data_IF_743123146306
#
_entry.id   IF_743123146306
#
_cell.length_a   1.000
_cell.length_b   1.000
_cell.length_c   1.000
_cell.angle_alpha   90.00
_cell.angle_beta   90.00
_cell.angle_gamma   90.00
#
_symmetry.space_group_name_H-M   'P 1'
#
loop_
_entity.id
_entity.type
_entity.pdbx_description
1 polymer ?
#
# COMPACT_ATOMS: atom_id res chain seq x y z
N UNK A 1 15.89 -29.90 -57.11
CA UNK A 1 16.13 -29.57 -58.26
C UNK A 1 17.57 -29.92 -58.81
N UNK A 2 18.31 -31.52 -58.26
CA UNK A 2 19.70 -31.22 -58.20
C UNK A 2 20.49 -32.44 -59.67
N UNK A 3 19.33 -33.48 -59.83
CA UNK A 3 19.80 -34.46 -60.97
C UNK A 3 19.44 -33.56 -62.25
N UNK A 4 18.70 -32.65 -63.08
CA UNK A 4 18.28 -32.59 -64.21
C UNK A 4 19.35 -31.89 -64.28
N UNK A 5 20.04 -30.83 -63.85
CA UNK A 5 20.76 -29.63 -64.79
C UNK A 5 22.63 -30.01 -64.98
N UNK A 6 22.85 -31.04 -63.65
CA UNK A 6 24.10 -31.73 -64.65
C UNK A 6 24.37 -32.40 -65.81
N UNK A 7 23.12 -32.51 -66.36
CA UNK A 7 23.51 -33.14 -67.80
C UNK A 7 23.42 -31.93 -69.04
N UNK A 8 22.98 -30.38 -68.68
CA UNK A 8 23.09 -29.71 -69.58
C UNK A 8 24.40 -29.11 -69.56
N UNK A 9 25.48 -28.93 -68.77
CA UNK A 9 26.27 -28.24 -68.06
C UNK A 9 27.68 -28.88 -67.88
N UNK A 10 29.00 -28.35 -68.71
CA UNK A 10 29.86 -29.28 -68.57
C UNK A 10 31.00 -28.86 -66.89
N UNK A 11 30.55 -27.97 -66.55
CA UNK A 11 31.10 -27.54 -65.23
C UNK A 11 30.17 -26.29 -64.29
N UNK A 12 30.84 -26.25 -63.02
CA UNK A 12 29.84 -25.51 -62.35
C UNK A 12 30.37 -24.00 -62.70
N UNK A 13 31.34 -23.71 -63.46
CA UNK A 13 31.56 -22.61 -63.88
C UNK A 13 30.59 -21.83 -65.19
N UNK A 14 30.37 -23.02 -65.69
CA UNK A 14 29.58 -23.17 -67.09
C UNK A 14 27.71 -22.53 -66.61
N UNK A 15 28.01 -23.27 -65.13
CA UNK A 15 26.33 -23.06 -64.18
C UNK A 15 26.20 -20.91 -64.59
N UNK A 16 27.03 -20.78 -63.54
CA UNK A 16 27.69 -19.59 -63.56
C UNK A 16 27.61 -18.47 -64.12
N UNK A 17 28.33 -18.89 -65.54
CA UNK A 17 28.36 -17.99 -66.37
C UNK A 17 27.20 -17.68 -67.21
N UNK A 18 26.04 -19.25 -67.33
CA UNK A 18 24.52 -19.11 -67.76
C UNK A 18 23.64 -18.55 -66.73
N UNK A 19 23.94 -18.27 -65.47
CA UNK A 19 23.29 -17.81 -64.93
C UNK A 19 23.46 -16.16 -64.67
N UNK A 20 24.71 -15.84 -64.85
CA UNK A 20 24.92 -14.03 -65.55
C UNK A 20 24.43 -14.40 -66.65
N UNK A 21 24.38 -14.62 -67.80
CA UNK A 21 23.70 -14.11 -69.09
C UNK A 21 22.73 -14.16 -68.89
N UNK A 22 21.69 -15.17 -68.50
CA UNK A 22 20.14 -15.44 -68.26
C UNK A 22 19.64 -14.52 -67.43
N UNK A 23 20.16 -14.04 -66.79
CA UNK A 23 19.87 -12.40 -65.43
C UNK A 23 20.12 -11.28 -65.96
N UNK A 24 20.90 -10.72 -66.74
CA UNK A 24 21.77 -10.05 -67.55
C UNK A 24 22.46 -9.32 -66.94
N UNK A 25 23.23 -10.14 -66.09
CA UNK A 25 24.66 -9.59 -65.38
C UNK A 25 26.06 -8.37 -65.84
N UNK A 26 25.53 -7.34 -66.04
CA UNK A 26 26.48 -6.52 -66.73
C UNK A 26 27.94 -6.89 -66.53
N UNK A 27 28.70 -7.34 -65.74
CA UNK A 27 29.79 -7.64 -65.10
C UNK A 27 30.21 -8.96 -65.86
N UNK A 28 29.40 -9.55 -66.06
CA UNK A 28 29.54 -10.96 -66.50
C UNK A 28 29.29 -10.97 -67.92
N UNK A 29 28.59 -10.06 -68.42
CA UNK A 29 28.65 -9.75 -70.06
C UNK A 29 30.19 -9.26 -70.47
N UNK A 30 30.19 -8.00 -69.64
CA UNK A 30 31.36 -7.07 -70.31
C UNK A 30 32.79 -8.18 -70.17
N UNK A 31 32.93 -9.10 -69.14
CA UNK A 31 34.11 -9.89 -69.50
C UNK A 31 33.97 -10.69 -70.32
N UNK A 32 32.57 -11.41 -70.43
CA UNK A 32 32.36 -12.32 -71.75
C UNK A 32 33.12 -12.42 -73.32
N UNK A 33 33.01 -10.86 -73.43
CA UNK A 33 33.94 -10.12 -74.22
C UNK A 33 35.28 -9.70 -74.15
N UNK A 34 35.76 -10.05 -73.28
CA UNK A 34 37.21 -9.70 -73.04
C UNK A 34 38.15 -10.75 -73.12
N UNK A 35 39.20 -10.73 -73.49
CA UNK A 35 40.32 -11.74 -73.36
C UNK A 35 40.24 -12.52 -72.12
N UNK A 36 39.90 -11.54 -70.65
CA UNK A 36 39.92 -11.97 -69.37
C UNK A 36 39.11 -12.74 -68.61
N UNK A 37 39.46 -14.10 -68.13
CA UNK A 37 38.71 -15.07 -67.60
C UNK A 37 38.20 -14.86 -66.00
N UNK A 38 37.16 -14.36 -65.88
CA UNK A 38 36.74 -14.56 -64.50
C UNK A 38 36.89 -16.06 -63.82
N UNK A 39 37.57 -15.65 -62.35
CA UNK A 39 37.39 -16.97 -61.38
C UNK A 39 36.03 -17.70 -61.01
N UNK A 40 36.04 -18.69 -60.71
CA UNK A 40 34.76 -19.08 -60.09
C UNK A 40 34.20 -18.08 -58.71
N UNK A 41 34.92 -17.67 -57.62
CA UNK A 41 34.52 -17.21 -57.03
C UNK A 41 34.24 -15.40 -57.26
N UNK A 42 34.79 -14.76 -58.02
CA UNK A 42 34.55 -14.01 -58.78
C UNK A 42 32.96 -14.22 -59.10
N UNK A 43 32.70 -15.13 -60.39
CA UNK A 43 31.53 -15.11 -60.67
C UNK A 43 30.50 -15.28 -59.95
N UNK A 44 30.39 -16.48 -58.28
CA UNK A 44 29.72 -16.60 -57.18
C UNK A 44 29.64 -15.05 -56.83
N UNK A 45 30.82 -14.22 -56.35
CA UNK A 45 29.91 -12.78 -55.88
C UNK A 45 29.29 -11.76 -56.55
N UNK A 46 29.81 -11.91 -57.81
CA UNK A 46 28.89 -11.20 -58.76
C UNK A 46 27.25 -11.40 -58.39
N UNK A 47 26.96 -12.60 -59.17
CA UNK A 47 26.03 -13.08 -58.80
C UNK A 47 25.17 -13.20 -57.16
N UNK A 48 25.56 -13.23 -56.37
CA UNK A 48 25.61 -13.24 -55.05
C UNK A 48 25.07 -11.36 -55.00
N UNK A 49 25.75 -10.27 -55.41
CA UNK A 49 25.77 -8.98 -55.09
C UNK A 49 24.43 -8.27 -56.01
N UNK A 50 24.06 -9.34 -56.75
CA UNK A 50 23.07 -9.08 -57.96
C UNK A 50 21.86 -9.67 -57.31
N UNK A 51 21.65 -10.71 -56.00
CA UNK A 51 21.00 -10.98 -55.38
C UNK A 51 20.34 -12.29 -56.41
N UNK A 52 21.16 -13.51 -56.81
CA UNK A 52 20.69 -14.43 -57.92
C UNK A 52 21.30 -15.39 -56.80
N UNK A 53 20.03 -16.58 -56.95
CA UNK A 53 20.39 -17.67 -55.98
C UNK A 53 21.97 -18.63 -56.77
N UNK A 54 22.78 -19.27 -56.13
CA UNK A 54 23.65 -20.11 -56.72
C UNK A 54 23.11 -21.18 -56.45
N UNK A 55 23.89 -21.93 -57.86
CA UNK A 55 23.72 -23.16 -57.94
C UNK A 55 24.41 -24.34 -56.71
N UNK A 56 23.81 -25.52 -55.88
CA UNK A 56 24.49 -26.15 -54.93
C UNK A 56 25.60 -26.72 -55.15
N UNK A 57 27.46 -25.86 -54.58
CA UNK A 57 28.54 -26.35 -54.11
C UNK A 57 28.97 -26.42 -52.93
N UNK A 58 29.66 -26.96 -52.73
CA UNK A 58 30.32 -27.13 -51.04
C UNK A 58 31.22 -25.63 -51.17
N UNK A 59 32.09 -24.97 -52.36
CA UNK A 59 32.68 -23.90 -51.74
C UNK A 59 32.12 -22.95 -51.87
N UNK A 60 30.62 -22.44 -52.15
CA UNK A 60 29.62 -20.87 -52.27
C UNK A 60 29.34 -21.06 -50.46
N UNK A 61 29.34 -22.20 -49.96
CA UNK A 61 28.66 -21.56 -48.19
C UNK A 61 29.70 -21.09 -48.00
N UNK A 62 30.75 -21.13 -47.12
CA UNK A 62 32.06 -20.48 -46.45
C UNK A 62 32.30 -19.33 -47.18
N UNK A 63 31.72 -18.49 -48.25
CA UNK A 63 31.89 -17.37 -48.70
C UNK A 63 30.40 -16.47 -48.31
N UNK A 64 29.47 -17.15 -48.31
CA UNK A 64 28.04 -16.86 -47.86
C UNK A 64 27.79 -16.41 -46.70
N UNK A 65 28.41 -17.35 -45.84
CA UNK A 65 28.19 -17.30 -43.96
C UNK A 65 29.42 -16.32 -44.12
N UNK A 66 30.64 -15.76 -44.60
CA UNK A 66 31.48 -15.15 -43.92
C UNK A 66 31.14 -13.53 -43.81
N UNK A 67 30.00 -13.15 -45.34
CA UNK A 67 29.72 -12.37 -45.27
C UNK A 67 28.16 -11.94 -44.30
N UNK A 68 27.26 -12.43 -44.41
CA UNK A 68 26.66 -13.11 -43.34
C UNK A 68 27.09 -12.79 -42.32
N UNK A 69 27.97 -13.26 -41.60
CA UNK A 69 28.35 -12.63 -40.13
C UNK A 69 29.03 -11.11 -40.11
N UNK A 70 29.36 -10.77 -40.94
CA UNK A 70 30.14 -9.71 -41.38
C UNK A 70 28.91 -8.46 -41.38
N UNK A 71 27.71 -8.90 -41.66
CA UNK A 71 26.66 -7.66 -42.13
C UNK A 71 25.94 -7.73 -40.55
N UNK A 72 25.70 -9.32 -39.97
CA UNK A 72 24.81 -9.53 -38.43
C UNK A 72 26.17 -8.22 -37.12
N UNK A 73 27.31 -8.48 -37.60
CA UNK A 73 28.30 -7.63 -37.23
C UNK A 73 28.00 -6.19 -36.76
N UNK A 74 28.00 -5.89 -37.73
CA UNK A 74 27.62 -3.95 -37.99
C UNK A 74 26.41 -4.00 -37.35
N UNK A 75 25.14 -4.45 -38.12
CA UNK A 75 24.08 -4.57 -37.22
C UNK A 75 23.77 -4.43 -35.79
N UNK A 76 24.28 -5.64 -35.15
CA UNK A 76 24.77 -5.60 -34.20
C UNK A 76 25.62 -4.37 -33.13
N UNK A 77 26.39 -4.31 -33.75
CA UNK A 77 27.12 -3.39 -33.74
C UNK A 77 26.64 -1.41 -33.32
N UNK A 78 25.71 -1.20 -34.26
CA UNK A 78 24.48 -0.21 -34.56
C UNK A 78 23.58 -0.10 -33.71
N UNK A 79 23.07 -1.37 -33.01
CA UNK A 79 21.88 -1.70 -32.12
C UNK A 79 22.15 -1.54 -30.45
N UNK A 80 23.70 -1.76 -30.66
CA UNK A 80 24.22 -1.24 -29.22
C UNK A 80 24.34 -0.12 -29.18
N UNK A 81 24.70 0.63 -30.08
CA UNK A 81 25.15 1.62 -30.03
C UNK A 81 23.97 2.99 -29.90
N UNK A 82 22.67 2.45 -30.53
CA UNK A 82 21.27 3.06 -30.33
C UNK A 82 20.83 2.97 -28.97
N UNK A 83 21.24 1.76 -28.53
CA UNK A 83 20.45 1.43 -26.83
C UNK A 83 21.83 1.84 -25.96
N UNK A 84 22.52 2.28 -26.24
CA UNK A 84 23.33 3.10 -24.68
C UNK A 84 23.33 4.64 -25.29
N UNK A 85 22.94 5.49 -26.62
CA UNK A 85 22.21 6.50 -26.41
C UNK A 85 20.83 6.56 -26.20
N UNK A 86 19.97 5.47 -26.24
CA UNK A 86 18.48 5.56 -25.57
C UNK A 86 18.87 5.72 -24.01
N UNK A 87 19.82 5.08 -23.48
CA UNK A 87 19.87 4.92 -21.76
C UNK A 87 20.59 6.46 -21.49
N UNK A 88 21.42 6.74 -22.16
CA UNK A 88 21.56 8.09 -21.82
C UNK A 88 20.66 9.17 -22.29
N UNK A 89 19.86 9.35 -23.22
CA UNK A 89 18.17 9.91 -23.51
C UNK A 89 17.72 9.84 -22.02
N UNK A 90 17.54 8.96 -21.84
CA UNK A 90 16.49 8.49 -20.34
C UNK A 90 16.99 9.67 -19.22
N UNK A 91 18.63 9.48 -19.27
CA UNK A 91 19.15 9.98 -17.93
C UNK A 91 19.31 11.59 -17.79
N UNK A 92 19.69 12.00 -19.28
CA UNK A 92 19.42 13.74 -19.67
C UNK A 92 17.61 14.27 -19.40
N UNK A 93 16.62 13.07 -19.94
CA UNK A 93 15.40 13.37 -19.48
C UNK A 93 14.91 13.95 -18.22
N UNK A 94 15.74 13.06 -17.42
CA UNK A 94 15.33 13.00 -15.75
C UNK A 94 14.84 14.41 -14.83
N UNK A 95 15.98 15.03 -15.36
CA UNK A 95 16.11 15.94 -14.51
C UNK A 95 14.57 16.92 -15.05
N UNK A 96 14.73 17.30 -16.39
CA UNK A 96 13.41 17.66 -17.26
C UNK A 96 11.58 17.34 -16.67
N UNK A 97 12.11 16.42 -16.67
CA UNK A 97 10.69 15.47 -16.18
C UNK A 97 10.33 15.84 -14.87
N UNK A 98 11.33 16.04 -13.94
CA UNK A 98 11.22 16.23 -12.45
C UNK A 98 10.55 17.87 -12.93
N UNK A 99 10.77 18.55 -13.53
CA UNK A 99 10.46 20.11 -13.28
C UNK A 99 8.84 19.93 -13.97
N UNK A 100 8.90 19.56 -15.57
CA UNK A 100 7.72 19.52 -15.99
C UNK A 100 6.70 18.84 -15.40
N UNK A 101 7.23 17.75 -14.11
CA UNK A 101 5.80 17.38 -13.65
C UNK A 101 5.56 18.20 -12.23
N UNK A 102 6.79 18.78 -11.15
CA UNK A 102 6.54 20.34 -10.60
C UNK A 102 5.52 21.47 -10.86
N UNK A 103 5.50 21.67 -12.13
CA UNK A 103 5.17 22.89 -13.53
C UNK A 103 3.37 22.54 -13.17
N UNK A 104 3.50 21.30 -13.96
CA UNK A 104 1.99 20.88 -14.08
C UNK A 104 1.14 20.54 -12.75
N UNK A 105 1.87 20.33 -11.65
CA UNK A 105 1.62 19.77 -10.67
C UNK A 105 1.26 21.01 -9.24
N UNK A 106 1.92 22.22 -10.01
CA UNK A 106 1.63 23.16 -9.38
C UNK A 106 0.31 24.35 -10.21
N UNK A 107 0.46 24.07 -11.77
CA UNK A 107 -1.08 24.43 -12.18
C UNK A 107 -2.35 23.82 -11.84
N UNK A 108 -2.33 22.43 -11.82
CA UNK A 108 -3.30 21.89 -11.26
C UNK A 108 -3.59 22.08 -10.11
N UNK A 109 -2.38 22.33 -8.46
CA UNK A 109 -2.54 23.08 -7.38
C UNK A 109 -3.62 24.53 -7.56
N UNK A 110 -2.42 25.51 -8.80
CA UNK A 110 -3.22 26.69 -8.71
C UNK A 110 -4.84 26.81 -9.21
N UNK A 111 -4.54 25.93 -10.25
CA UNK A 111 -6.41 25.68 -10.81
C UNK A 111 -7.13 25.13 -9.68
N UNK A 112 -7.21 24.63 -8.56
CA UNK A 112 -7.80 24.31 -7.79
C UNK A 112 -7.94 24.92 -6.82
N UNK A 113 -7.44 26.03 -6.54
CA UNK A 113 -7.28 27.21 -5.41
C UNK A 113 -7.72 28.58 -6.52
N UNK A 114 -7.53 28.83 -7.57
CA UNK A 114 -8.40 29.60 -8.27
C UNK A 114 -9.61 29.11 -8.30
N UNK A 115 -10.52 28.04 -8.97
CA UNK A 115 -11.35 27.44 -8.62
C UNK A 115 -12.77 27.45 -7.50
N UNK A 116 -11.52 27.27 -6.35
CA UNK A 116 -11.97 27.55 -4.80
C UNK A 116 -12.13 29.08 -4.83
N UNK A 117 -11.43 29.57 -5.30
CA UNK A 117 -11.90 31.10 -4.72
C UNK A 117 -12.89 31.80 -5.71
N UNK A 118 -12.84 31.37 -7.20
CA UNK A 118 -14.24 31.70 -8.05
C UNK A 118 -15.79 30.88 -7.10
N UNK A 119 -15.52 30.04 -6.87
CA UNK A 119 -16.43 29.17 -6.37
C UNK A 119 -17.03 29.84 -4.95
N UNK A 120 -16.64 30.78 -4.29
CA UNK A 120 -17.07 31.49 -2.96
C UNK A 120 -17.46 32.61 -2.96
N UNK A 121 -17.18 33.24 -4.46
CA UNK A 121 -18.47 34.66 -4.44
C UNK A 121 -19.60 34.44 -4.91
N UNK A 122 -19.99 33.42 -6.09
CA UNK A 122 -21.13 32.83 -6.56
C UNK A 122 -21.58 32.02 -5.94
N UNK A 123 -22.39 31.80 -5.07
CA UNK A 123 -23.93 31.37 -4.95
C UNK A 123 -24.47 31.14 -3.43
N UNK A 124 -25.35 31.94 -3.03
CA UNK A 124 -26.30 32.13 -2.39
C UNK A 124 -27.47 31.50 -3.17
N UNK A 125 -27.60 30.21 -3.41
CA UNK A 125 -29.42 29.58 -3.43
C UNK A 125 -29.05 28.49 -3.82
N UNK A 126 -30.18 27.46 -2.98
CA UNK A 126 -30.71 26.10 -3.27
C UNK A 126 -30.15 25.53 -3.26
N UNK A 127 -29.65 23.69 -2.53
CA UNK A 127 -28.89 22.79 -2.72
C UNK A 127 -30.24 21.72 -3.34
N UNK A 128 -30.23 20.64 -4.44
CA UNK A 128 -30.70 19.87 -3.96
C UNK A 128 -30.25 18.95 -4.15
N UNK A 129 -30.31 17.79 -3.85
CA UNK A 129 -29.91 16.81 -2.84
C UNK A 129 -29.33 15.39 -3.56
N UNK A 130 -27.94 14.87 -4.23
CA UNK A 130 -27.77 13.78 -4.78
C UNK A 130 -27.57 12.97 -3.32
N UNK A 131 -28.49 12.07 -3.16
CA UNK A 131 -28.03 10.93 -1.68
C UNK A 131 -27.21 9.80 -2.38
N UNK A 132 -25.66 10.29 -2.12
CA UNK A 132 -25.08 8.32 -1.65
C UNK A 132 -25.80 7.55 -0.16
N UNK A 133 -26.48 6.87 -0.99
CA UNK A 133 -26.94 6.01 -0.22
C UNK A 133 -26.24 5.04 0.74
N UNK A 134 -25.61 5.56 1.78
CA UNK A 134 -25.39 4.91 3.00
C UNK A 134 -26.24 4.34 3.79
N UNK A 135 -26.34 2.91 3.91
CA UNK A 135 -27.51 2.82 4.72
C UNK A 135 -27.28 3.14 6.10
N UNK A 136 -28.08 4.19 6.20
CA UNK A 136 -28.05 4.64 7.52
C UNK A 136 -29.73 4.35 8.10
N UNK A 137 -29.93 3.04 8.53
CA UNK A 137 -30.89 2.82 9.23
C UNK A 137 -30.63 3.54 10.35
N UNK A 138 -31.54 4.24 10.73
CA UNK A 138 -32.01 5.28 12.28
C UNK A 138 -32.46 4.27 13.02
N UNK A 139 -31.92 2.92 13.60
CA UNK A 139 -32.32 2.33 14.83
C UNK A 139 -31.30 2.48 15.62
N UNK A 140 -31.26 3.40 16.53
CA UNK A 140 -30.70 3.98 17.68
C UNK A 140 -31.08 3.06 18.59
N UNK A 141 -30.82 2.09 18.73
CA UNK A 141 -31.01 1.29 19.74
C UNK A 141 -29.59 0.81 20.80
N UNK A 142 -29.01 2.18 20.66
CA UNK A 142 -27.58 1.69 21.32
C UNK A 142 -27.74 2.28 22.80
N UNK A 143 -27.85 0.94 23.50
CA UNK A 143 -28.30 1.32 25.05
C UNK A 143 -27.20 1.05 25.97
N UNK A 144 -27.03 2.42 26.48
CA UNK A 144 -25.84 2.99 27.32
C UNK A 144 -26.24 2.10 28.73
N UNK A 145 -25.56 0.54 29.23
CA UNK A 145 -25.92 -0.41 30.32
C UNK A 145 -25.15 0.61 31.68
N UNK A 146 -25.73 0.44 32.60
CA UNK A 146 -24.89 1.05 34.15
C UNK A 146 -23.43 0.32 34.23
N UNK A 147 -23.25 0.94 34.97
CA UNK A 147 -21.26 0.49 35.57
C UNK A 147 -21.54 -0.61 36.70
N UNK A 148 -22.60 -0.91 37.04
CA UNK A 148 -23.21 -1.92 38.06
C UNK A 148 -23.10 -3.12 37.36
N UNK A 149 -24.29 -2.77 36.55
CA UNK A 149 -25.19 -3.74 35.40
C UNK A 149 -23.86 -4.30 34.26
N UNK A 150 -23.17 -3.63 34.18
CA UNK A 150 -21.74 -3.87 32.80
C UNK A 150 -20.48 -4.57 34.12
N UNK A 151 -20.53 -4.42 35.32
CA UNK A 151 -19.46 -5.13 36.37
C UNK A 151 -20.43 -6.79 36.57
N UNK A 152 -21.46 -7.04 36.79
CA UNK A 152 -22.59 -7.97 36.73
C UNK A 152 -22.45 -9.14 35.41
N UNK A 153 -22.70 -8.08 34.70
CA UNK A 153 -22.40 -9.02 33.16
C UNK A 153 -21.19 -9.35 33.01
N UNK A 154 -19.77 -8.51 33.08
CA UNK A 154 -18.36 -9.33 33.26
C UNK A 154 -18.20 -10.67 34.50
N UNK A 155 -18.19 -10.62 35.75
CA UNK A 155 -18.47 -11.11 36.64
C UNK A 155 -19.12 -13.01 36.36
N UNK A 156 -20.58 -12.22 35.50
CA UNK A 156 -21.79 -13.44 34.93
C UNK A 156 -21.15 -14.08 33.94
N UNK A 157 -20.06 -13.68 32.96
CA UNK A 157 -19.14 -13.85 31.95
C UNK A 157 -18.17 -14.78 32.70
N UNK A 158 -17.57 -14.86 33.70
CA UNK A 158 -16.20 -14.58 34.21
C UNK A 158 -14.84 -13.91 33.60
N UNK A 159 -15.01 -12.79 33.28
CA UNK A 159 -14.58 -12.10 32.71
C UNK A 159 -13.28 -11.21 33.60
N UNK A 160 -12.55 -11.32 33.90
CA UNK A 160 -11.12 -10.61 35.25
C UNK A 160 -10.00 -10.61 34.21
N UNK A 161 -9.20 -9.42 34.60
CA UNK A 161 -8.61 -8.75 34.67
C UNK A 161 -7.04 -9.74 34.81
N UNK A 162 -7.41 -10.15 36.17
CA UNK A 162 -6.08 -11.21 37.00
C UNK A 162 -6.60 -12.58 35.93
N UNK A 163 -7.07 -13.13 35.85
CA UNK A 163 -7.20 -14.04 34.53
C UNK A 163 -6.86 -13.55 33.63
N UNK A 164 -7.00 -12.68 33.10
CA UNK A 164 -6.71 -12.39 31.20
C UNK A 164 -4.64 -11.67 31.66
N UNK A 165 -4.19 -11.39 32.85
CA UNK A 165 -2.67 -11.62 33.55
C UNK A 165 -2.11 -12.68 33.51
N UNK A 166 -3.03 -13.50 33.94
CA UNK A 166 -2.56 -15.37 34.03
C UNK A 166 -2.43 -15.98 32.57
N UNK A 167 -3.00 -15.24 31.31
CA UNK A 167 -3.18 -15.48 30.08
C UNK A 167 -3.98 -16.05 29.63
N UNK A 168 -5.06 -15.87 30.50
CA UNK A 168 -6.99 -16.42 29.63
C UNK A 168 -7.03 -15.62 29.29
N UNK A 169 -7.76 -15.88 27.51
CA UNK A 169 -7.92 -15.31 26.41
C UNK A 169 -8.93 -14.21 26.82
N UNK A 170 -8.81 -12.96 26.42
CA UNK A 170 -9.74 -12.00 26.72
C UNK A 170 -11.33 -12.03 25.98
N UNK A 171 -12.82 -12.16 26.59
CA UNK A 171 -14.08 -12.37 26.14
C UNK A 171 -14.64 -11.28 25.08
N UNK A 172 -14.77 -11.72 23.86
CA UNK A 172 -15.36 -10.45 22.64
C UNK A 172 -16.33 -10.00 23.28
N UNK A 173 -16.50 -9.26 24.32
CA UNK A 173 -17.58 -8.59 24.79
C UNK A 173 -17.24 -7.18 24.00
N UNK A 174 -18.28 -6.59 23.16
CA UNK A 174 -17.87 -5.00 22.75
C UNK A 174 -19.46 -4.65 23.07
N UNK A 175 -19.42 -3.53 23.76
CA UNK A 175 -20.24 -2.24 24.43
C UNK A 175 -20.29 -1.47 23.22
N UNK A 176 -21.35 -1.15 22.93
CA UNK A 176 -21.23 0.38 22.35
C UNK A 176 -21.33 1.80 22.92
N UNK A 177 -21.33 1.80 24.21
CA UNK A 177 -21.64 2.78 25.12
C UNK A 177 -20.84 2.34 26.11
N UNK A 178 -20.09 3.87 26.98
CA UNK A 178 -19.58 3.93 28.10
C UNK A 178 -20.56 3.66 29.33
N UNK A 179 -20.61 3.24 30.42
CA UNK A 179 -21.49 3.34 30.75
C UNK A 179 -21.29 5.15 31.85
N UNK A 180 -22.90 5.92 31.98
CA UNK A 180 -22.67 7.14 32.32
C UNK A 180 -22.15 7.01 33.62
N UNK A 181 -22.50 6.36 34.26
CA UNK A 181 -22.60 6.57 36.00
C UNK A 181 -20.93 5.71 36.39
N UNK A 182 -19.95 5.70 35.44
CA UNK A 182 -18.81 5.36 35.25
C UNK A 182 -17.97 6.52 36.78
N UNK A 183 -18.44 7.99 36.92
CA UNK A 183 -17.94 8.45 37.87
C UNK A 183 -18.84 8.15 39.25
N UNK A 184 -19.67 7.57 39.29
CA UNK A 184 -20.26 7.42 40.80
C UNK A 184 -19.76 6.10 41.16
N UNK A 185 -19.20 5.39 40.61
CA UNK A 185 -18.31 4.06 41.31
C UNK A 185 -17.89 4.47 42.56
N UNK A 186 -17.01 5.21 43.28
CA UNK A 186 -16.19 5.88 44.12
C UNK A 186 -15.05 5.16 44.13
N UNK A 187 -14.69 4.27 43.69
CA UNK A 187 -13.38 3.34 43.90
C UNK A 187 -12.90 3.68 42.42
N UNK A 188 -11.90 4.55 42.89
CA UNK A 188 -10.94 4.62 41.38
C UNK A 188 -10.23 3.50 40.89
N UNK A 189 -9.72 2.54 41.81
CA UNK A 189 -9.45 0.78 40.86
C UNK A 189 -10.67 0.24 40.48
N UNK A 190 -11.74 -0.01 41.34
CA UNK A 190 -13.08 -0.37 40.24
C UNK A 190 -13.16 0.39 38.98
N UNK A 191 -12.89 1.69 38.88
CA UNK A 191 -13.28 2.31 37.81
C UNK A 191 -12.36 2.23 36.50
N UNK A 192 -11.13 2.26 37.30
CA UNK A 192 -10.16 1.65 36.14
C UNK A 192 -10.25 0.64 35.44
N UNK A 193 -10.14 -0.57 36.58
CA UNK A 193 -10.84 -1.95 36.02
C UNK A 193 -11.55 -2.31 35.28
N UNK A 194 -12.74 -1.22 35.63
CA UNK A 194 -14.11 -1.72 34.50
C UNK A 194 -13.63 -0.74 33.18
N UNK A 195 -12.16 0.10 33.35
CA UNK A 195 -12.50 0.86 32.31
C UNK A 195 -11.39 -0.01 30.92
N UNK A 196 -10.78 -0.24 31.72
CA UNK A 196 -9.70 -1.37 30.89
C UNK A 196 -10.90 -3.06 30.23
N UNK A 197 -11.53 -3.57 31.01
CA UNK A 197 -12.24 -4.77 30.66
C UNK A 197 -13.20 -3.95 29.67
N UNK A 198 -13.83 -3.22 29.37
CA UNK A 198 -14.24 -2.39 28.32
C UNK A 198 -13.44 -2.55 27.10
N UNK A 199 -12.29 -1.54 27.29
CA UNK A 199 -11.73 -1.56 26.17
C UNK A 199 -10.72 -2.12 25.26
N UNK A 200 -10.41 -2.96 26.22
CA UNK A 200 -9.53 -4.19 25.70
C UNK A 200 -9.64 -5.25 24.79
N UNK A 201 -10.82 -5.46 24.82
CA UNK A 201 -11.27 -6.29 23.57
C UNK A 201 -11.76 -5.78 22.31
N UNK A 202 -12.19 -4.52 22.16
CA UNK A 202 -11.85 -3.05 21.16
C UNK A 202 -10.36 -3.11 20.53
N UNK A 203 -9.82 -3.30 21.61
CA UNK A 203 -7.96 -2.99 21.04
C UNK A 203 -7.74 -4.32 20.48
N UNK A 204 -8.03 -5.42 21.14
CA UNK A 204 -7.68 -6.49 20.82
C UNK A 204 -8.28 -6.77 19.28
N UNK A 205 -9.45 -6.48 19.24
CA UNK A 205 -10.38 -6.72 18.20
C UNK A 205 -9.63 -5.92 16.85
N UNK A 206 -9.81 -4.50 16.75
CA UNK A 206 -8.47 -3.95 15.46
C UNK A 206 -7.49 -4.36 15.33
N UNK A 207 -6.76 -4.79 16.44
CA UNK A 207 -5.48 -5.61 16.15
C UNK A 207 -5.24 -6.54 15.74
N UNK A 208 -6.31 -7.53 15.68
CA UNK A 208 -6.34 -9.33 15.05
C UNK A 208 -6.60 -8.74 13.68
N UNK A 209 -7.83 -7.54 13.49
CA UNK A 209 -8.10 -7.23 11.93
C UNK A 209 -6.84 -6.65 11.23
N UNK A 210 -6.08 -5.83 11.70
CA UNK A 210 -4.90 -5.06 11.27
C UNK A 210 -3.55 -6.38 10.72
N UNK A 211 -3.38 -7.45 11.84
CA UNK A 211 -2.93 -8.55 11.81
C UNK A 211 -3.38 -9.58 10.68
N UNK A 212 -4.91 -9.67 10.43
CA UNK A 212 -5.16 -10.36 9.26
C UNK A 212 -4.90 -9.96 8.34
N UNK A 213 -5.33 -8.36 8.17
CA UNK A 213 -5.02 -7.98 6.50
C UNK A 213 -3.77 -8.04 6.22
N UNK A 214 -2.29 -8.00 7.32
CA UNK A 214 -1.49 -8.18 7.04
C UNK A 214 -0.46 -9.04 6.85
N UNK A 215 -1.34 -10.18 7.36
CA UNK A 215 -1.03 -11.37 6.63
C UNK A 215 -1.28 -11.58 5.33
N UNK A 216 -2.75 -11.15 4.99
CA UNK A 216 -2.85 -10.86 3.37
C UNK A 216 -2.37 -10.61 2.85
N UNK A 217 -1.65 -9.24 3.20
CA UNK A 217 -1.18 -8.35 2.11
C UNK A 217 0.78 -9.31 2.15
N UNK A 218 1.35 -9.89 2.59
CA UNK A 218 2.69 -10.61 2.82
C UNK A 218 2.10 -11.82 2.03
N UNK A 219 1.15 -12.88 2.12
CA UNK A 219 0.47 -13.58 1.38
C UNK A 219 0.37 -13.41 -0.07
N UNK A 220 0.29 -12.20 -0.52
CA UNK A 220 -0.50 -11.56 -1.99
C UNK A 220 1.25 -10.82 -2.63
N UNK A 221 2.14 -10.51 -1.70
CA UNK A 221 3.30 -10.01 -2.10
C UNK A 221 4.29 -11.20 -2.53
N UNK A 222 4.19 -12.33 -1.86
CA UNK A 222 4.64 -13.45 -2.32
C UNK A 222 4.06 -14.34 -3.41
N UNK A 223 3.70 -13.87 -4.08
CA UNK A 223 3.00 -14.40 -5.17
C UNK A 223 3.54 -13.27 -6.83
N UNK A 224 3.95 -14.53 -7.80
CA UNK A 224 4.23 -14.12 -8.86
C UNK A 224 2.94 -13.33 -9.78
N UNK A 225 1.73 -12.98 -9.92
CA UNK A 225 0.43 -13.24 -10.06
C UNK A 225 -0.31 -12.60 -9.21
N UNK A 226 -1.10 -11.51 -8.96
CA UNK A 226 -2.21 -11.49 -8.13
C UNK A 226 -3.47 -11.50 -8.75
N UNK A 227 -4.59 -12.08 -8.23
CA UNK A 227 -5.97 -12.38 -8.86
C UNK A 227 -6.65 -11.14 -8.64
N UNK A 228 -8.06 -10.61 -10.04
CA UNK A 228 -8.41 -9.41 -9.68
C UNK A 228 -9.11 -8.76 -8.65
N UNK A 229 -9.43 -9.85 -7.43
CA UNK A 229 -10.10 -9.51 -6.37
C UNK A 229 -8.25 -9.04 -4.95
N UNK A 230 -7.50 -9.58 -5.72
CA UNK A 230 -6.48 -9.23 -4.47
C UNK A 230 -6.02 -7.91 -5.36
N UNK A 231 -6.08 -7.70 -6.77
CA UNK A 231 -5.47 -6.29 -6.66
C UNK A 231 -6.72 -4.88 -6.25
N UNK A 232 -7.92 -5.43 -6.58
CA UNK A 232 -9.37 -4.93 -5.99
C UNK A 232 -9.01 -4.42 -4.16
N UNK A 233 -8.58 -5.42 -3.81
CA UNK A 233 -8.18 -5.46 -2.31
C UNK A 233 -6.88 -4.69 -1.37
N UNK A 234 -5.91 -4.61 -2.58
CA UNK A 234 -4.92 -3.82 -2.52
C UNK A 234 -5.18 -2.18 -2.72
N UNK A 235 -5.99 -2.26 -3.39
CA UNK A 235 -6.37 -0.31 -4.23
C UNK A 235 -7.30 0.04 -2.77
N UNK A 236 -8.02 -0.82 -2.34
CA UNK A 236 -8.84 -0.59 -1.24
C UNK A 236 -7.82 -0.56 -0.01
N UNK A 237 -6.87 -1.28 0.22
CA UNK A 237 -5.58 -0.92 1.02
C UNK A 237 -4.64 -0.06 1.15
N UNK A 238 -4.60 0.76 0.02
CA UNK A 238 -3.50 2.00 -0.43
C UNK A 238 -4.58 3.24 -0.09
N UNK A 239 -6.18 3.50 -0.74
CA UNK A 239 -6.91 4.46 -0.31
C UNK A 239 -7.04 4.21 1.29
N UNK A 240 -7.43 3.27 2.09
CA UNK A 240 -7.54 3.65 3.45
C UNK A 240 -6.27 3.82 4.18
N UNK A 241 -5.06 3.44 4.00
CA UNK A 241 -3.91 3.76 4.31
C UNK A 241 -3.09 4.48 3.84
N UNK A 242 -3.90 5.96 2.95
CA UNK A 242 -3.70 6.64 2.51
C UNK A 242 -2.07 6.93 1.62
N UNK A 243 -1.92 5.67 0.50
CA UNK A 243 -0.83 5.73 0.26
C UNK A 243 -1.01 5.70 -1.31
N UNK A 244 -0.71 6.95 -2.03
CA UNK A 244 -0.78 7.68 -3.11
C UNK A 244 0.16 6.94 -3.68
N UNK A 245 1.26 6.72 -3.96
CA UNK A 245 1.79 6.57 -5.27
C UNK A 245 1.90 4.79 -5.56
N UNK A 246 1.46 4.42 -4.31
CA UNK A 246 0.87 2.33 -4.28
C UNK A 246 1.89 2.26 -3.97
N UNK A 247 2.88 2.91 -3.30
CA UNK A 247 4.24 2.27 -2.23
C UNK A 247 3.81 0.97 -1.17
N UNK A 248 4.03 -0.13 -1.26
CA UNK A 248 4.29 -1.54 -0.96
C UNK A 248 5.00 -1.26 0.56
N UNK A 249 5.98 -0.67 0.48
CA UNK A 249 7.09 -0.58 1.70
C UNK A 249 6.19 0.58 3.11
N UNK A 250 5.98 1.82 2.02
CA UNK A 250 4.70 2.72 2.74
C UNK A 250 3.72 1.84 3.54
N UNK A 251 3.23 1.07 2.52
CA UNK A 251 1.89 -0.08 3.12
C UNK A 251 2.24 -0.58 4.40
N UNK A 252 3.50 -1.44 3.77
CA UNK A 252 4.03 -2.18 5.23
C UNK A 252 3.91 -1.90 6.75
N UNK A 253 5.09 -0.59 6.20
CA UNK A 253 4.89 0.49 7.93
C UNK A 253 3.30 0.44 8.09
N UNK A 254 2.89 1.53 7.01
CA UNK A 254 1.63 1.67 8.05
C UNK A 254 0.51 1.02 8.48
N UNK A 255 0.01 -0.28 7.82
CA UNK A 255 -0.68 -1.59 8.09
C UNK A 255 0.03 -2.66 9.46
N UNK A 256 0.03 -1.84 10.48
CA UNK A 256 0.52 -2.60 11.32
C UNK A 256 -0.34 -2.42 12.75
N UNK A 257 -0.11 -3.27 14.14
CA UNK A 257 -0.63 -3.36 15.63
C UNK A 257 -0.37 -2.36 16.06
N UNK A 258 -1.29 -1.56 17.10
CA UNK A 258 -0.74 -0.41 17.81
C UNK A 258 -0.66 -1.30 19.34
N UNK A 259 0.42 -1.32 19.85
CA UNK A 259 0.48 -2.17 21.77
C UNK A 259 -0.49 -1.83 21.85
N UNK A 260 -1.07 -3.12 22.87
CA UNK A 260 -2.41 -3.10 23.53
C UNK A 260 -2.19 -2.05 24.92
N UNK A 261 -1.34 -2.47 25.30
CA UNK A 261 -0.31 -1.00 26.59
C UNK A 261 -0.78 0.20 26.11
N UNK A 262 0.09 0.60 25.03
CA UNK A 262 -0.42 2.12 24.79
C UNK A 262 -1.65 2.65 24.13
N UNK A 263 -2.45 1.99 23.82
CA UNK A 263 -3.61 2.13 23.24
C UNK A 263 -4.97 2.15 24.55
N UNK A 264 -4.54 1.73 25.35
CA UNK A 264 -4.89 1.59 26.84
C UNK A 264 -4.90 2.88 27.49
N UNK A 265 -3.62 3.52 27.21
CA UNK A 265 -2.91 4.60 28.12
C UNK A 265 -3.18 5.88 27.73
N UNK A 266 -3.38 5.93 25.93
CA UNK A 266 -4.21 6.72 25.46
C UNK A 266 -5.46 7.24 25.91
N UNK A 267 -6.49 6.11 25.56
CA UNK A 267 -7.82 6.00 26.22
C UNK A 267 -7.97 6.53 27.42
N UNK A 268 -7.08 5.89 28.49
CA UNK A 268 -7.41 6.30 29.73
C UNK A 268 -7.01 7.88 29.62
N UNK A 269 -6.01 8.23 29.73
CA UNK A 269 -5.70 9.63 29.61
C UNK A 269 -6.58 10.59 28.68
N UNK A 270 -6.95 10.82 27.22
CA UNK A 270 -7.65 11.51 26.54
C UNK A 270 -9.40 11.06 27.03
N UNK A 271 -9.80 10.29 27.94
CA UNK A 271 -10.92 10.28 28.35
C UNK A 271 -11.20 10.45 29.40
N UNK A 272 -10.16 10.66 30.32
CA UNK A 272 -10.07 10.81 31.74
C UNK A 272 -10.37 8.98 32.84
N UNK A 273 -10.19 8.24 32.41
CA UNK A 273 -10.69 6.59 32.43
C UNK A 273 -12.27 6.53 32.11
N UNK A 274 -12.47 7.30 30.52
CA UNK A 274 -13.87 7.19 30.25
C UNK A 274 -14.96 8.04 31.18
N UNK A 275 -14.74 9.16 31.57
CA UNK A 275 -15.75 9.94 32.59
C UNK A 275 -15.37 11.40 31.28
N UNK A 276 -14.79 11.32 30.82
CA UNK A 276 -14.84 12.70 29.77
C UNK A 276 -16.48 12.54 29.60
N UNK A 277 -16.96 14.27 28.84
CA UNK A 277 -17.91 13.95 28.23
C UNK A 277 -18.60 13.60 27.24
N UNK A 278 -16.88 13.70 26.25
CA UNK A 278 -16.83 13.25 25.00
C UNK A 278 -17.10 12.01 24.84
N UNK A 279 -16.29 11.48 25.57
CA UNK A 279 -16.18 10.20 25.49
C UNK A 279 -17.53 9.33 26.18
N UNK A 280 -18.67 9.68 26.96
CA UNK A 280 -19.73 9.31 27.74
C UNK A 280 -20.95 9.80 26.31
N UNK A 281 -20.57 11.09 25.60
CA UNK A 281 -21.55 11.29 24.99
C UNK A 281 -21.21 11.17 23.71
N UNK A 282 -19.88 11.23 23.00
CA UNK A 282 -19.40 11.22 22.05
C UNK A 282 -19.18 9.75 21.45
N UNK A 283 -18.60 8.76 22.21
CA UNK A 283 -18.15 7.73 22.69
C UNK A 283 -16.38 8.20 21.88
N UNK A 284 -16.33 9.28 22.35
CA UNK A 284 -14.91 9.74 21.77
C UNK A 284 -13.58 9.39 22.67
N UNK A 285 -13.06 8.35 23.02
CA UNK A 285 -12.26 7.92 23.27
C UNK A 285 -10.69 8.25 23.36
N UNK A 286 -10.28 8.86 22.55
CA UNK A 286 -9.08 9.54 21.84
C UNK A 286 -8.47 11.03 21.58
N UNK A 287 -10.06 11.20 21.88
CA UNK A 287 -9.77 13.28 21.46
C UNK A 287 -9.62 13.71 20.46
N UNK A 288 -9.77 12.52 18.79
CA UNK A 288 -9.26 13.06 17.63
C UNK A 288 -10.24 14.52 17.28
N UNK A 289 -9.47 15.53 16.73
CA UNK A 289 -10.25 16.68 16.22
C UNK A 289 -11.28 16.49 14.85
N UNK A 290 -12.11 17.35 14.80
CA UNK A 290 -13.02 17.76 13.18
C UNK A 290 -12.98 19.10 13.28
N UNK A 291 -13.27 19.13 11.78
CA UNK A 291 -13.98 20.60 11.68
C UNK A 291 -15.03 20.15 10.88
N UNK A 292 -15.49 18.94 10.88
CA UNK A 292 -16.77 19.05 10.34
C UNK A 292 -18.09 19.00 11.05
N UNK A 293 -19.27 19.63 10.02
CA UNK A 293 -20.32 19.33 11.47
C UNK A 293 -20.55 18.51 12.45
N UNK A 294 -20.34 17.56 12.10
CA UNK A 294 -21.10 15.96 13.04
C UNK A 294 -19.58 15.93 14.35
N UNK A 295 -19.57 16.65 15.19
CA UNK A 295 -18.81 16.67 16.32
C UNK A 295 -18.87 17.51 17.34
N UNK A 296 -18.63 17.00 18.82
CA UNK A 296 -19.29 17.86 20.17
C UNK A 296 -18.33 19.05 20.17
N UNK A 297 -18.84 19.78 20.45
CA UNK A 297 -18.22 21.16 20.41
C UNK A 297 -17.75 21.39 22.18
N UNK A 298 -16.43 21.56 22.49
CA UNK A 298 -15.60 22.12 23.81
C UNK A 298 -16.91 22.89 24.54
N UNK A 299 -17.40 23.32 25.60
CA UNK A 299 -18.12 24.32 26.52
C UNK A 299 -17.67 25.60 26.38
N UNK A 300 -16.36 25.76 26.59
CA UNK A 300 -15.89 26.86 26.00
C UNK A 300 -14.57 26.98 25.15
N UNK A 301 -15.59 27.26 24.36
CA UNK A 301 -14.74 27.70 22.93
C UNK A 301 -14.35 28.12 22.97
N UNK A 302 -13.19 28.76 22.64
CA UNK A 302 -12.44 29.95 22.34
C UNK A 302 -13.05 30.82 21.01
N UNK A 303 -13.58 31.75 20.90
CA UNK A 303 -14.40 31.94 19.47
C UNK A 303 -13.24 31.92 18.33
N UNK A 304 -11.83 31.84 18.45
CA UNK A 304 -11.14 31.83 17.38
C UNK A 304 -10.47 30.53 16.91
N UNK A 305 -10.96 29.29 17.70
CA UNK A 305 -10.86 27.66 17.91
C UNK A 305 -12.56 27.14 16.83
N UNK A 306 -12.36 27.01 15.79
CA UNK A 306 -13.54 26.03 14.83
C UNK A 306 -13.54 24.75 15.50
N UNK A 307 -12.19 24.13 15.61
CA UNK A 307 -12.67 22.20 15.80
C UNK A 307 -13.03 21.91 16.67
N UNK A 308 -13.67 20.62 16.58
CA UNK A 308 -14.30 19.95 17.48
C UNK A 308 -13.94 18.69 17.59
N UNK A 309 -14.45 17.66 18.41
CA UNK A 309 -14.06 16.57 18.77
C UNK A 309 -14.98 15.48 18.16
N UNK A 310 -14.33 14.55 17.16
CA UNK A 310 -15.13 13.72 16.81
C UNK A 310 -16.11 12.96 17.69
N UNK A 311 -17.37 12.63 16.71
CA UNK A 311 -18.49 11.67 17.37
C UNK A 311 -18.71 10.25 17.02
N UNK A 312 -18.33 8.92 17.45
CA UNK A 312 -18.66 8.07 17.32
C UNK A 312 -19.77 7.31 17.84
N UNK A 313 -20.32 6.15 16.89
CA UNK A 313 -21.92 5.60 17.19
C UNK A 313 -21.53 4.72 18.04
N UNK A 314 -20.38 3.99 17.58
CA UNK A 314 -20.16 2.75 18.93
C UNK A 314 -18.98 3.26 19.36
N UNK A 315 -18.09 2.47 20.48
CA UNK A 315 -16.40 3.12 21.15
C UNK A 315 -15.71 2.03 19.90
N UNK A 316 -16.38 0.91 19.24
CA UNK A 316 -15.36 0.28 18.67
C UNK A 316 -14.91 1.18 17.34
N UNK A 317 -15.83 2.19 16.69
CA UNK A 317 -15.73 2.75 15.71
C UNK A 317 -14.49 3.76 16.11
N UNK A 318 -14.03 4.37 16.99
CA UNK A 318 -13.52 5.70 17.98
C UNK A 318 -12.59 4.71 17.90
N UNK A 319 -12.09 3.28 18.41
CA UNK A 319 -10.91 2.45 18.43
C UNK A 319 -10.33 2.48 17.07
N UNK A 320 -10.80 2.05 15.69
CA UNK A 320 -10.27 2.16 14.46
C UNK A 320 -9.96 3.16 14.33
N UNK A 321 -10.90 4.39 14.38
CA UNK A 321 -10.10 5.82 13.95
C UNK A 321 -9.27 6.45 14.44
N UNK A 322 -8.92 5.65 15.62
CA UNK A 322 -7.61 5.71 16.68
C UNK A 322 -6.30 5.36 15.93
N UNK A 323 -6.93 4.08 15.76
CA UNK A 323 -5.62 3.01 14.91
C UNK A 323 -5.14 3.82 13.68
N UNK A 324 -6.33 4.07 13.19
CA UNK A 324 -5.76 4.45 11.19
C UNK A 324 -5.43 5.61 11.84
N UNK A 325 -5.13 6.73 12.71
CA UNK A 325 -4.59 8.04 12.80
C UNK A 325 -3.19 7.62 12.97
N UNK A 326 -2.51 6.93 13.85
CA UNK A 326 -1.06 6.72 13.96
C UNK A 326 -0.83 5.76 13.51
N UNK A 327 -1.31 5.22 12.29
CA UNK A 327 -0.82 4.34 11.41
C UNK A 327 -0.98 5.26 10.07
N UNK A 328 -1.48 6.09 9.13
CA UNK A 328 -1.23 7.58 8.35
C UNK A 328 -1.06 8.68 8.25
N UNK A 329 -1.40 9.47 9.72
CA UNK A 329 -1.04 10.71 9.47
C UNK A 329 0.29 10.84 9.60
N UNK A 330 1.14 12.24 9.17
CA UNK A 330 2.25 12.10 9.23
C UNK A 330 3.04 12.77 10.06
N UNK A 331 2.43 13.43 11.10
CA UNK A 331 2.89 13.44 12.83
C UNK A 331 3.65 12.30 13.37
N UNK A 332 2.95 10.89 13.13
CA UNK A 332 3.66 9.51 13.38
C UNK A 332 4.42 8.98 12.83
N UNK A 333 5.33 9.39 11.71
CA UNK A 333 6.16 9.08 10.60
C UNK A 333 6.85 7.64 11.38
N UNK A 334 7.97 8.70 12.15
CA UNK A 334 8.62 7.84 13.20
C UNK A 334 8.40 7.08 14.34
N UNK A 335 6.93 7.01 14.78
CA UNK A 335 6.60 5.82 15.82
C UNK A 335 6.18 4.77 14.71
N UNK A 336 5.87 4.78 13.25
CA UNK A 336 5.74 3.96 12.60
C UNK A 336 6.97 3.10 11.97
N UNK A 337 8.14 3.82 11.52
CA UNK A 337 9.64 4.09 11.46
C UNK A 337 10.03 2.82 12.84
N UNK A 338 9.91 3.66 13.86
CA UNK A 338 10.32 2.94 14.76
C UNK A 338 10.03 1.54 15.20
N UNK A 339 8.66 0.99 15.26
CA UNK A 339 7.24 -0.07 14.99
C UNK A 339 8.45 -1.02 14.16
N UNK A 340 8.93 -0.70 12.91
CA UNK A 340 9.02 -0.95 11.79
C UNK A 340 10.47 -1.70 11.71
N UNK A 341 11.31 -0.91 12.65
CA UNK A 341 12.77 -1.31 12.91
C UNK A 341 12.48 -2.98 14.17
N UNK A 342 11.49 -2.39 15.22
CA UNK A 342 10.85 -3.43 15.99
C UNK A 342 10.90 -4.93 15.17
N UNK A 343 9.93 -4.83 14.35
CA UNK A 343 9.52 -6.06 13.54
C UNK A 343 10.96 -6.80 12.72
N UNK A 344 11.70 -5.53 11.93
CA UNK A 344 12.73 -6.28 11.43
C UNK A 344 13.82 -7.34 12.16
N UNK A 345 13.58 -6.55 13.72
CA UNK A 345 14.76 -7.34 14.56
C UNK A 345 14.06 -8.33 15.25
N UNK A 346 13.06 -8.41 14.57
CA UNK A 346 12.23 -9.61 15.57
C UNK A 346 11.84 -9.64 17.03
N UNK A 347 11.97 -8.21 17.50
CA UNK A 347 11.45 -7.72 18.88
C UNK A 347 10.25 -7.52 18.79
N UNK A 348 9.92 -7.92 20.52
CA UNK A 348 8.36 -7.86 20.79
C UNK A 348 8.15 -5.96 20.32
N UNK A 349 6.95 -5.61 19.74
CA UNK A 349 6.39 -4.32 19.70
C UNK A 349 6.03 -3.75 21.22
N UNK A 350 7.00 -3.17 21.80
CA UNK A 350 7.19 -2.52 22.97
C UNK A 350 6.22 -1.33 23.19
N UNK A 351 5.28 -1.00 23.41
CA UNK A 351 4.12 -0.33 23.77
C UNK A 351 4.92 1.02 24.54
N UNK A 352 5.98 0.74 25.64
CA UNK A 352 6.70 1.86 26.42
C UNK A 352 7.50 2.27 25.75
N UNK A 353 8.74 1.61 25.18
CA UNK A 353 9.41 1.89 23.91
C UNK A 353 8.95 3.22 23.43
N UNK A 354 7.66 2.58 22.48
CA UNK A 354 7.11 3.55 21.34
C UNK A 354 6.00 4.90 22.02
N UNK A 355 6.15 5.12 22.99
CA UNK A 355 5.50 6.33 23.72
C UNK A 355 6.42 7.58 22.96
N UNK A 356 7.94 7.29 23.33
CA UNK A 356 8.58 8.22 23.02
C UNK A 356 8.05 9.41 21.31
N UNK A 357 7.90 8.17 20.28
CA UNK A 357 7.06 8.94 19.07
C UNK A 357 5.68 9.58 18.94
N UNK A 358 5.04 10.09 20.30
CA UNK A 358 3.72 10.52 20.70
C UNK A 358 3.28 11.89 20.77
N UNK A 359 4.85 12.63 20.95
CA UNK A 359 4.98 14.21 21.69
C UNK A 359 3.98 15.14 21.14
N UNK A 360 3.85 14.43 19.41
CA UNK A 360 2.95 15.43 18.42
C UNK A 360 1.68 14.79 18.55
N UNK A 361 1.24 14.25 19.54
CA UNK A 361 -0.14 13.65 19.62
C UNK A 361 -1.03 14.99 20.42
N UNK A 362 -0.36 15.32 21.30
CA UNK A 362 -0.86 16.55 22.25
C UNK A 362 0.30 17.65 22.45
N UNK A 363 -0.26 18.84 22.88
CA UNK A 363 0.27 19.63 22.39
C UNK A 363 1.24 20.24 23.69
N UNK A 364 1.28 20.04 24.54
CA UNK A 364 1.99 19.35 25.91
C UNK A 364 3.35 18.62 25.71
N UNK A 365 3.71 18.08 24.19
CA UNK A 365 4.61 17.28 23.89
C UNK A 365 5.42 16.50 24.78
N UNK A 366 6.30 16.03 25.44
CA UNK A 366 7.71 15.41 25.97
C UNK A 366 6.64 14.73 27.05
N UNK A 367 5.87 16.42 27.92
CA UNK A 367 5.48 15.81 29.25
C UNK A 367 3.89 14.62 29.30
N UNK A 368 3.28 14.74 27.56
CA UNK A 368 3.08 13.50 27.21
C UNK A 368 3.06 12.01 27.35
N UNK A 369 4.50 12.37 27.21
CA UNK A 369 5.48 10.94 26.57
C UNK A 369 5.34 10.56 28.22
N UNK A 370 5.31 11.38 29.39
CA UNK A 370 5.93 10.84 30.50
C UNK A 370 4.42 10.42 31.19
N UNK A 371 3.64 10.99 31.08
CA UNK A 371 2.20 10.51 31.43
C UNK A 371 1.46 9.40 30.87
N UNK A 372 1.97 9.49 29.73
CA UNK A 372 1.50 7.77 29.23
C UNK A 372 2.56 7.08 29.44
N UNK A 373 3.65 7.20 30.16
CA UNK A 373 4.85 5.83 30.21
C UNK A 373 3.96 6.09 31.92
N UNK A 374 3.89 6.57 32.53
CA UNK A 374 3.47 6.33 33.99
C UNK A 374 2.11 5.91 34.19
N UNK A 375 1.30 5.85 33.64
CA UNK A 375 -0.06 5.48 33.23
C UNK A 375 0.46 4.22 32.96
N UNK A 376 0.78 3.64 31.83
CA UNK A 376 1.51 2.36 31.42
C UNK A 376 1.78 1.31 32.76
N UNK A 377 3.15 2.12 33.59
CA UNK A 377 3.49 1.54 34.68
C UNK A 377 2.84 1.14 36.05
N UNK A 378 2.39 2.34 36.06
CA UNK A 378 1.27 2.12 37.09
C UNK A 378 0.03 1.29 37.42
N UNK A 379 -0.72 0.83 36.10
CA UNK A 379 -1.72 0.07 35.84
C UNK A 379 -1.11 -1.22 35.42
N UNK A 380 -0.01 -1.79 35.34
CA UNK A 380 0.68 -2.65 34.88
C UNK A 380 0.31 -3.01 33.04
N UNK A 381 -0.66 -1.79 32.67
CA UNK A 381 -0.64 -1.96 31.05
C UNK A 381 0.40 -3.15 30.48
N UNK A 382 1.35 -3.59 30.23
CA UNK A 382 2.45 -4.34 29.28
C UNK A 382 2.12 -5.85 29.83
N UNK A 383 1.44 -6.14 30.59
CA UNK A 383 0.58 -7.89 30.98
C UNK A 383 -0.40 -7.75 29.56
N UNK A 384 -0.76 -6.91 29.12
CA UNK A 384 -1.80 -6.76 27.76
C UNK A 384 -1.67 -7.21 26.53
N UNK A 385 0.01 -6.66 26.43
CA UNK A 385 0.50 -7.01 25.40
C UNK A 385 0.34 -8.30 24.33
N UNK A 386 0.24 -9.10 25.26
CA UNK A 386 0.23 -10.36 24.76
C UNK A 386 -1.03 -11.02 24.79
N UNK A 387 -2.15 -9.99 25.20
CA UNK A 387 -3.51 -10.80 25.61
C UNK A 387 -4.47 -10.88 24.07
N UNK A 388 -4.67 -12.26 23.99
CA UNK A 388 -5.58 -12.71 22.64
C UNK A 388 -6.89 -12.76 22.93
N UNK A 389 -7.92 -12.15 21.91
CA UNK A 389 -9.49 -12.52 22.17
C UNK A 389 -9.63 -14.30 21.80
N UNK A 390 -10.60 -14.40 22.69
CA UNK A 390 -10.77 -15.52 22.46
C UNK A 390 -11.74 -15.79 21.22
N UNK A 391 -11.49 -16.75 20.58
CA UNK A 391 -11.87 -17.30 18.94
C UNK A 391 -13.49 -17.32 19.01
N UNK A 392 -13.98 -16.75 18.73
CA UNK A 392 -15.85 -16.85 18.85
C UNK A 392 -16.03 -17.77 17.21
N UNK A 393 -15.42 -17.92 16.37
CA UNK A 393 -15.38 -18.96 14.93
C UNK A 393 -16.38 -19.93 15.69
N UNK A 394 -17.71 -20.02 15.92
CA UNK A 394 -18.46 -21.22 15.90
C UNK A 394 -18.00 -22.14 15.30
N UNK A 395 -17.44 -23.29 16.01
CA UNK A 395 -16.89 -24.78 14.83
C UNK A 395 -18.15 -24.82 13.91
N UNK A 396 -17.88 -24.42 12.67
CA UNK A 396 -18.80 -25.25 11.82
C UNK A 396 -18.70 -26.55 11.84
N UNK A 397 -19.79 -27.43 12.55
CA UNK A 397 -19.90 -28.14 13.47
C UNK A 397 -20.45 -28.48 14.68
N UNK A 398 -21.77 -28.42 14.95
CA UNK A 398 -22.33 -28.96 15.61
C UNK A 398 -23.91 -28.78 14.97
N UNK A 399 -24.34 -29.65 14.14
CA UNK A 399 -25.78 -29.63 13.55
C UNK A 399 -26.68 -30.78 14.63
N UNK A 400 -27.40 -29.68 15.56
CA UNK A 400 -28.14 -30.24 16.36
C UNK A 400 -29.64 -30.38 15.78
#
# INVERSE_FOLDING_TARGET
MSKKIKKIFKSYRDQLLHLGKLYGVVEIKSYARSSKRLTISQLELLLIKNKIKLPTNRSSDKAMARQELKEDSIRNAYLSLAFLFFIGCLIVVRPYIKNVVSEVKFTYVAEEYQDKEKIKKTNKKKTEIVKEKELIENNDNTVSLSAETTINLFEDLGYDLKGVRAGQKVKPIYLTKLPKDLNSLGNTNKKRDLFIKIILPLVLYENEKITEDRNKLFKILGKNFNTAGERVWLKRRFKEYKVTDHDLTELKMRMDIIPVSLALAQAANESGWGTSRFALEGNALFGQWTWSKKGISPENKDPNKSHKVLQFQILKASVKAYKNNLNTHNAYREFREARALLRQENKKIDGLLLTKYLKNYASIGDKYVTILENIIKKNSLTDFDKANLLNTKLKKGLAL
#
